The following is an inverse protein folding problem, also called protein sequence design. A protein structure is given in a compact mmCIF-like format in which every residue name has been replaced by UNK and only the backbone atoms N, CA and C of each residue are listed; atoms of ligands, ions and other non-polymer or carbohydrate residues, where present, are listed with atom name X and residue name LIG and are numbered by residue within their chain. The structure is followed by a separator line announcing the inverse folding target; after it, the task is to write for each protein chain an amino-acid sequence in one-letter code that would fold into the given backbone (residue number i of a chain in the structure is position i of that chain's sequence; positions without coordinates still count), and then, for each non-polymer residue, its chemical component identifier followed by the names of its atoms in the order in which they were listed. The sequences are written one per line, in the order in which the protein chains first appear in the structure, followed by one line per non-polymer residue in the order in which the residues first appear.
data_IF_970667256668
#
_entry.id   IF_970667256668
#
_cell.length_a   1.000
_cell.length_b   1.000
_cell.length_c   1.000
_cell.angle_alpha   90.00
_cell.angle_beta   90.00
_cell.angle_gamma   90.00
#
_symmetry.space_group_name_H-M   'P 1'
#
loop_
_entity.id
_entity.type
_entity.pdbx_description
1 polymer ?
#
# COMPACT_ATOMS: atom_id res chain seq x y z
N UNK A 1 2.54 -40.85 -10.03
CA UNK A 1 3.53 -40.52 -9.62
C UNK A 1 3.57 -38.79 -9.55
N UNK A 2 4.35 -38.51 -8.06
CA UNK A 2 3.47 -37.12 -7.58
C UNK A 2 3.86 -35.94 -8.51
N UNK A 3 2.65 -34.83 -8.72
CA UNK A 3 3.13 -33.81 -9.12
C UNK A 3 3.39 -32.87 -7.73
N UNK A 4 5.31 -32.56 -7.94
CA UNK A 4 5.68 -31.66 -7.05
C UNK A 4 5.91 -30.50 -7.28
N UNK A 5 4.45 -29.83 -6.12
CA UNK A 5 3.96 -28.64 -6.29
C UNK A 5 5.37 -27.90 -5.68
N UNK A 6 6.49 -27.39 -6.30
CA UNK A 6 7.35 -26.41 -6.32
C UNK A 6 6.93 -25.33 -5.87
N UNK A 7 6.57 -24.88 -3.87
CA UNK A 7 5.92 -24.00 -3.55
C UNK A 7 7.30 -23.04 -3.69
N UNK A 8 7.15 -22.09 -4.73
CA UNK A 8 7.92 -20.98 -4.59
C UNK A 8 8.53 -20.28 -3.47
N UNK A 9 9.92 -20.56 -2.95
CA UNK A 9 10.07 -19.75 -1.81
C UNK A 9 9.86 -18.26 -1.74
N UNK A 10 9.81 -17.96 -0.80
CA UNK A 10 9.52 -16.38 -0.24
C UNK A 10 10.46 -15.78 -0.17
N UNK A 11 10.97 -15.06 -1.03
CA UNK A 11 12.72 -13.95 -1.13
C UNK A 11 12.97 -13.28 0.28
N UNK A 12 11.39 -12.70 0.66
CA UNK A 12 11.53 -11.83 2.09
C UNK A 12 10.30 -12.11 2.95
N UNK A 13 10.82 -13.32 3.88
CA UNK A 13 9.61 -14.07 4.80
C UNK A 13 9.13 -12.73 5.61
N UNK A 14 9.93 -11.77 5.78
CA UNK A 14 10.01 -11.23 7.34
C UNK A 14 9.02 -9.85 7.02
N UNK A 15 9.63 -9.30 5.35
CA UNK A 15 8.10 -8.71 5.37
C UNK A 15 6.47 -8.87 4.89
N UNK A 16 6.37 -10.24 4.88
CA UNK A 16 5.02 -10.65 4.46
C UNK A 16 4.62 -11.26 5.69
N UNK A 17 5.48 -11.47 6.67
CA UNK A 17 5.34 -12.19 8.18
C UNK A 17 4.95 -10.05 8.94
N UNK A 18 5.74 -9.23 8.28
CA UNK A 18 5.13 -7.94 8.80
C UNK A 18 3.45 -7.36 7.96
N UNK A 19 3.71 -7.23 7.40
CA UNK A 19 2.39 -7.74 6.44
C UNK A 19 1.17 -8.01 7.25
N UNK A 20 1.41 -9.51 7.31
CA UNK A 20 0.36 -10.11 8.30
C UNK A 20 0.20 -9.41 9.95
N UNK A 21 1.13 -9.57 10.47
CA UNK A 21 1.43 -8.88 12.08
C UNK A 21 0.70 -7.75 11.74
N UNK A 22 0.94 -6.53 10.74
CA UNK A 22 0.24 -5.09 10.36
C UNK A 22 -1.54 -5.19 10.58
N UNK A 23 -2.11 -6.45 9.70
CA UNK A 23 -3.41 -6.16 9.51
C UNK A 23 -4.12 -7.35 10.66
N UNK A 24 -3.40 -7.79 11.41
CA UNK A 24 -4.04 -8.81 12.08
C UNK A 24 -4.02 -8.56 13.83
N UNK A 25 -3.26 -7.94 13.94
CA UNK A 25 -2.49 -7.48 15.90
C UNK A 25 -2.35 -6.03 15.74
N UNK A 26 -1.44 -5.17 14.76
CA UNK A 26 -0.81 -3.91 14.74
C UNK A 26 -2.11 -2.79 14.85
N UNK A 27 -3.13 -3.10 13.70
CA UNK A 27 -4.20 -2.68 13.17
C UNK A 27 -5.53 -2.55 14.59
N UNK A 28 -6.06 -3.92 14.55
CA UNK A 28 -6.90 -4.29 15.24
C UNK A 28 -6.24 -3.92 16.49
N UNK A 29 -5.29 -4.55 17.79
CA UNK A 29 -5.39 -4.61 18.90
C UNK A 29 -4.60 -3.03 19.57
N UNK A 30 -3.51 -3.15 18.32
CA UNK A 30 -2.69 -2.07 18.69
C UNK A 30 -3.48 -0.48 18.67
N UNK A 31 -4.05 -0.05 17.56
CA UNK A 31 -4.49 0.80 16.84
C UNK A 31 -6.06 0.99 16.85
N UNK A 32 -6.62 -0.31 17.56
CA UNK A 32 -7.81 -0.57 17.74
C UNK A 32 -8.85 0.58 16.33
N UNK A 33 -8.16 -0.26 15.19
CA UNK A 33 -8.91 0.35 14.12
C UNK A 33 -10.37 -0.27 13.48
N UNK A 34 -11.46 -0.11 13.28
CA UNK A 34 -12.26 -0.72 12.69
C UNK A 34 -12.08 -1.58 11.40
N UNK A 35 -12.89 -2.81 11.42
CA UNK A 35 -13.09 -3.46 10.17
C UNK A 35 -13.04 -3.00 9.24
N UNK A 36 -13.83 -2.06 8.80
CA UNK A 36 -13.65 -1.25 7.56
C UNK A 36 -12.74 -0.04 7.57
N UNK A 37 -12.06 0.15 8.14
CA UNK A 37 -10.42 0.73 8.21
C UNK A 37 -9.68 -0.29 7.51
N UNK A 38 -9.56 -1.79 8.60
CA UNK A 38 -8.29 -2.71 8.46
C UNK A 38 -8.70 -2.76 6.78
N UNK A 39 -10.10 -3.46 6.38
CA UNK A 39 -9.98 -3.80 4.87
C UNK A 39 -9.57 -2.59 3.84
N UNK A 40 -9.91 -1.22 4.04
CA UNK A 40 -9.45 -0.40 2.87
C UNK A 40 -7.64 -0.52 3.29
N UNK A 41 -6.77 -0.78 4.27
CA UNK A 41 -5.46 -1.13 4.36
C UNK A 41 -5.08 -1.80 3.68
N UNK A 42 -5.73 -3.26 3.89
CA UNK A 42 -5.72 -4.91 3.02
C UNK A 42 -5.98 -4.48 1.67
N UNK A 43 -6.75 -3.66 1.51
CA UNK A 43 -7.13 -3.45 0.18
C UNK A 43 -5.78 -2.57 -0.25
N UNK A 44 -5.06 -1.46 -0.22
CA UNK A 44 -4.08 -0.47 -0.40
C UNK A 44 -2.94 -1.49 -0.64
N UNK A 45 -2.47 -2.03 0.37
CA UNK A 45 -1.40 -2.84 0.49
C UNK A 45 -1.65 -4.28 -1.05
N UNK A 46 -2.57 -4.68 -1.28
CA UNK A 46 -2.65 -5.30 -1.85
C UNK A 46 -2.62 -4.78 -3.45
N UNK A 47 -3.34 -3.97 -3.34
CA UNK A 47 -3.17 -3.31 -4.74
C UNK A 47 -1.39 -2.92 -5.01
N UNK A 48 -0.89 -2.27 -4.10
CA UNK A 48 0.71 -2.03 -4.37
C UNK A 48 1.03 -2.97 -4.79
N UNK A 49 1.02 -4.47 -4.06
CA UNK A 49 1.98 -5.75 -3.86
C UNK A 49 1.39 -6.19 -6.01
N UNK A 50 0.19 -5.89 -6.36
CA UNK A 50 -0.05 -6.00 -7.54
C UNK A 50 0.38 -5.14 -8.52
N UNK A 51 0.72 -4.29 -8.40
CA UNK A 51 1.43 -3.41 -8.57
C UNK A 51 3.13 -3.66 -9.14
N UNK A 52 3.40 -3.82 -8.24
CA UNK A 52 4.82 -3.86 -8.09
C UNK A 52 5.28 -5.15 -9.15
N UNK A 53 4.29 -6.32 -8.55
CA UNK A 53 4.39 -7.94 -9.25
C UNK A 53 4.31 -7.71 -10.99
N UNK A 54 3.31 -6.46 -11.41
CA UNK A 54 3.11 -6.46 -12.99
C UNK A 54 4.08 -5.35 -13.16
N UNK A 55 4.47 -4.61 -12.67
CA UNK A 55 5.46 -3.64 -13.21
C UNK A 55 7.06 -3.70 -13.49
N UNK A 56 7.42 -4.97 -12.58
CA UNK A 56 8.66 -5.41 -12.34
C UNK A 56 8.70 -6.78 -12.91
N UNK A 57 7.69 -7.15 -13.77
CA UNK A 57 7.58 -8.93 -13.82
C UNK A 57 7.86 -9.56 -12.96
N UNK A 58 7.73 -9.71 -12.08
CA UNK A 58 7.83 -11.13 -10.64
C UNK A 58 7.04 -11.50 -9.95
N UNK A 59 7.31 -12.64 -9.34
CA UNK A 59 6.14 -12.86 -8.82
C UNK A 59 5.86 -12.99 -7.64
N UNK A 60 4.67 -12.45 -6.54
CA UNK A 60 4.61 -12.24 -5.62
C UNK A 60 5.59 -12.57 -4.03
N UNK A 61 5.87 -14.20 -4.26
CA UNK A 61 7.11 -14.52 -3.39
C UNK A 61 8.79 -13.59 -3.48
N UNK A 62 8.50 -12.77 -5.07
CA UNK A 62 9.72 -12.13 -5.09
C UNK A 62 9.83 -10.86 -4.73
N UNK A 63 8.80 -9.97 -3.91
CA UNK A 63 8.83 -8.72 -3.68
C UNK A 63 9.43 -8.85 -2.15
N UNK A 64 10.48 -7.57 -2.11
CA UNK A 64 11.04 -7.29 -0.84
C UNK A 64 10.96 -6.07 -0.38
N UNK A 65 11.43 -6.03 0.65
CA UNK A 65 11.09 -4.22 1.63
C UNK A 65 12.43 -3.46 0.67
N UNK A 66 12.64 -3.51 -0.53
CA UNK A 66 12.95 -2.36 -1.27
C UNK A 66 12.40 -2.48 -1.81
N UNK A 67 10.99 -3.08 -2.24
CA UNK A 67 10.27 -2.60 -3.71
C UNK A 67 9.44 -1.27 -2.96
N UNK A 68 9.56 -1.02 -1.27
CA UNK A 68 8.98 -0.09 -0.95
C UNK A 68 9.64 1.48 -0.67
N UNK A 69 9.94 1.62 -2.02
CA UNK A 69 11.01 3.16 -2.11
C UNK A 69 9.75 4.58 -1.95
N UNK A 70 10.14 5.57 -2.48
CA UNK A 70 9.75 6.83 -3.02
C UNK A 70 9.20 6.46 -4.25
N UNK A 71 10.17 6.03 -5.49
CA UNK A 71 9.92 6.00 -6.85
C UNK A 71 8.75 5.03 -7.15
N UNK A 72 8.88 3.45 -6.74
CA UNK A 72 7.89 2.64 -6.61
C UNK A 72 6.45 3.23 -6.55
N UNK A 73 6.66 3.69 -4.89
CA UNK A 73 5.34 4.49 -4.55
C UNK A 73 4.78 5.41 -4.93
N UNK A 74 5.61 6.37 -6.24
CA UNK A 74 4.93 7.14 -6.99
C UNK A 74 4.26 6.56 -8.23
N UNK A 75 4.84 5.64 -8.97
CA UNK A 75 4.77 5.38 -9.74
C UNK A 75 3.49 4.26 -9.55
N UNK A 76 3.41 3.47 -8.27
CA UNK A 76 2.04 3.06 -8.14
C UNK A 76 0.67 3.71 -8.16
N UNK A 77 0.96 4.79 -7.62
CA UNK A 77 0.20 6.09 -7.12
C UNK A 77 -0.29 6.74 -8.74
N UNK A 78 0.41 6.63 -9.78
CA UNK A 78 0.20 7.19 -11.13
C UNK A 78 -0.64 6.03 -12.05
N UNK A 79 -0.45 4.86 -11.68
CA UNK A 79 -1.15 3.34 -11.62
C UNK A 79 -2.53 3.39 -11.44
N UNK A 80 -2.42 3.58 -10.33
CA UNK A 80 -4.24 3.80 -9.54
C UNK A 80 -4.84 5.13 -10.22
N UNK A 81 -4.64 5.96 -11.01
CA UNK A 81 -4.97 7.12 -11.85
C UNK A 81 -5.45 6.85 -13.09
N UNK A 82 -4.31 6.33 -14.00
CA UNK A 82 -4.50 6.40 -15.40
C UNK A 82 -4.70 4.97 -15.48
N UNK A 83 -4.22 3.73 -14.91
CA UNK A 83 -5.02 1.95 -15.48
C UNK A 83 -5.58 1.96 -14.99
N UNK A 84 -6.31 2.15 -13.26
CA UNK A 84 -7.55 2.22 -12.73
C UNK A 84 -8.70 2.92 -12.66
N UNK A 85 -8.37 4.12 -13.00
CA UNK A 85 -9.30 5.48 -13.21
C UNK A 85 -9.68 5.62 -11.41
N UNK A 86 -8.98 5.35 -10.77
CA UNK A 86 -9.25 5.82 -9.69
C UNK A 86 -9.64 7.40 -9.12
N UNK A 87 -10.49 7.90 -8.39
CA UNK A 87 -10.42 9.62 -8.27
C UNK A 87 -9.36 10.27 -7.32
N UNK A 88 -8.67 11.24 -7.62
CA UNK A 88 -7.81 11.44 -6.87
C UNK A 88 -7.84 11.32 -5.38
N UNK A 89 -9.30 11.63 -4.90
CA UNK A 89 -9.76 11.45 -3.64
C UNK A 89 -9.32 9.83 -3.29
N UNK A 90 -9.78 8.85 -3.68
CA UNK A 90 -9.39 7.20 -3.15
C UNK A 90 -7.80 7.09 -3.52
N UNK A 91 -6.82 8.01 -5.00
CA UNK A 91 -5.60 7.83 -4.66
C UNK A 91 -4.86 8.39 -3.50
N UNK A 92 -5.21 9.82 -2.81
CA UNK A 92 -5.12 10.10 -2.17
C UNK A 92 -5.26 9.47 -0.38
N UNK A 93 -6.22 8.64 -0.68
CA UNK A 93 -6.42 7.51 0.46
C UNK A 93 -5.51 6.68 0.68
N UNK A 94 -5.06 6.16 -0.76
CA UNK A 94 -4.17 4.84 -0.21
C UNK A 94 -3.15 5.33 -0.33
N UNK A 95 -2.26 6.69 -0.94
CA UNK A 95 -1.18 7.33 -0.14
C UNK A 95 -1.36 7.50 1.33
N UNK A 96 -2.22 7.60 2.12
CA UNK A 96 -2.39 7.72 3.71
C UNK A 96 -2.08 6.18 4.12
N UNK A 97 -2.59 5.23 3.45
CA UNK A 97 -2.45 3.79 3.97
C UNK A 97 -1.24 3.11 3.62
N UNK A 98 -0.63 3.46 2.86
CA UNK A 98 0.74 2.65 2.24
C UNK A 98 1.60 3.82 3.14
N UNK A 99 1.82 5.07 3.14
CA UNK A 99 2.26 5.70 4.57
C UNK A 99 1.78 5.39 5.71
N UNK A 100 1.31 4.89 6.42
CA UNK A 100 1.03 4.45 7.99
C UNK A 100 2.00 2.70 8.21
N UNK A 101 1.62 2.26 6.53
CA UNK A 101 1.89 0.73 6.59
C UNK A 101 3.74 1.02 6.82
N UNK A 102 4.12 1.75 5.55
CA UNK A 102 5.62 2.17 5.90
C UNK A 102 6.23 2.38 6.76
N UNK A 103 5.23 3.40 7.86
CA UNK A 103 5.91 3.83 9.33
C UNK A 103 6.02 2.52 10.01
N UNK A 104 5.26 1.55 10.26
CA UNK A 104 5.25 0.28 10.67
C UNK A 104 6.18 -0.57 10.49
N UNK A 105 6.73 -0.46 8.56
CA UNK A 105 7.87 -0.99 8.73
C UNK A 105 8.77 -0.55 9.02
N UNK A 106 9.13 0.71 9.22
CA UNK A 106 10.21 1.31 9.90
C UNK A 106 10.85 0.74 11.19
N UNK A 107 8.99 1.15 12.49
CA UNK A 107 9.00 1.16 13.53
C UNK A 107 10.04 -0.65 13.78
N UNK A 108 9.54 -1.33 12.79
CA UNK A 108 9.89 -2.81 12.97
C UNK A 108 11.56 -3.29 12.60
N UNK A 109 11.77 -2.43 12.20
CA UNK A 109 13.10 -2.28 11.65
C UNK A 109 13.57 -3.09 9.88
N UNK A 110 12.27 -2.92 8.66
CA UNK A 110 12.79 -3.56 8.13
C UNK A 110 12.76 -2.72 6.79
N UNK A 111 11.86 -0.99 6.84
CA UNK A 111 12.33 -0.09 6.09
C UNK A 111 12.97 0.88 6.68
N UNK A 112 14.30 1.29 5.85
CA UNK A 112 15.31 2.76 6.68
C UNK A 112 14.56 3.42 6.64
N UNK A 113 14.88 4.45 7.87
CA UNK A 113 14.25 5.74 8.22
C UNK A 113 14.57 6.50 7.16
N UNK A 114 15.82 6.72 6.26
CA UNK A 114 15.55 7.69 5.22
C UNK A 114 14.80 7.25 4.37
N UNK A 115 14.43 5.92 3.94
CA UNK A 115 13.49 6.22 2.67
C UNK A 115 11.69 5.92 3.04
N UNK A 116 11.77 6.04 4.56
CA UNK A 116 10.28 6.46 5.07
C UNK A 116 10.11 8.20 4.74
N UNK A 117 11.29 9.17 5.28
CA UNK A 117 11.18 10.12 5.03
C UNK A 117 11.32 10.21 3.31
N UNK A 118 11.65 10.06 2.62
CA UNK A 118 11.39 10.01 1.17
C UNK A 118 10.11 10.16 1.12
N UNK A 119 9.45 8.82 0.90
CA UNK A 119 8.09 8.65 1.06
C UNK A 119 6.82 9.68 1.72
N UNK A 120 7.35 10.34 2.92
CA UNK A 120 6.59 10.95 3.63
C UNK A 120 6.70 12.80 2.31
N UNK A 121 7.53 12.42 1.45
CA UNK A 121 7.91 13.52 1.17
C UNK A 121 6.51 13.76 -0.52
N UNK A 122 6.01 13.23 -0.83
CA UNK A 122 5.36 12.78 -1.78
C UNK A 122 3.53 13.36 -1.52
N UNK A 123 3.69 14.50 -2.15
CA UNK A 123 2.18 15.52 -1.63
C UNK A 123 0.87 14.58 -2.23
N UNK A 124 -0.22 14.80 -2.05
CA UNK A 124 -1.31 14.53 -1.97
C UNK A 124 -1.42 15.25 -3.40
N UNK A 125 -2.29 14.97 -4.16
CA UNK A 125 -2.92 15.45 -5.51
C UNK A 125 -4.27 16.65 -5.10
N UNK A 126 -4.57 17.64 -4.86
CA UNK A 126 -5.18 18.78 -5.46
C UNK A 126 -6.61 18.07 -5.93
N UNK A 127 -8.04 17.78 -5.45
CA UNK A 127 -9.15 17.51 -5.94
C UNK A 127 -9.39 18.94 -6.89
N UNK A 128 -9.47 19.00 -8.00
CA UNK A 128 -10.12 20.31 -8.13
C UNK A 128 -11.86 20.41 -8.74
N UNK A 129 -12.19 18.81 -8.41
CA UNK A 129 -13.85 18.94 -8.49
C UNK A 129 -14.54 18.97 -6.98
N UNK A 130 -14.76 20.32 -6.80
CA UNK A 130 -15.99 20.32 -5.55
C UNK A 130 -15.57 21.58 -5.44
N UNK A 131 -16.91 22.90 -5.73
CA UNK A 131 -17.87 22.84 -5.07
C UNK A 131 -18.86 23.19 -6.40
N UNK A 132 -19.67 22.59 -6.82
CA UNK A 132 -20.96 22.85 -7.98
C UNK A 132 -21.63 21.75 -6.01
N UNK A 133 -22.00 23.22 -4.87
CA UNK A 133 -22.93 22.71 -3.83
C UNK A 133 -24.17 23.58 -4.77
N UNK A 134 -24.61 22.27 -5.71
CA UNK A 134 -26.09 22.71 -5.54
C UNK A 134 -27.26 22.62 -4.49
N UNK A 135 -27.50 24.14 -3.65
CA UNK A 135 -27.83 24.26 -2.56
C UNK A 135 -29.51 23.95 -2.85
N UNK A 136 -29.92 22.71 -2.98
CA UNK A 136 -31.13 21.94 -2.40
C UNK A 136 -32.32 22.99 -1.63
N UNK A 137 -32.13 24.14 -2.61
CA UNK A 137 -33.79 25.52 -2.06
C UNK A 137 -34.33 24.57 -2.22
N UNK A 138 -35.00 24.15 -1.00
CA UNK A 138 -37.02 23.99 -0.90
C UNK A 138 -37.20 24.64 0.54
#
# INVERSE_FOLDING_TARGET
MGRCLWMKKIKDPKLFQKIKSFLTEYLPIIRRKSNNTIDAYKIAINLCLTYIKQSKNVALSEIRNEDFNQADIISFLNWLEQDRANSINTRNQRLVDIRQFCKYLMSSDILSYAEYAMIQQITKKANLKTDDIVFLSI
#
